data_IF_478926730591
#
_entry.id   IF_478926730591
#
_cell.length_a   1.000
_cell.length_b   1.000
_cell.length_c   1.000
_cell.angle_alpha   90.00
_cell.angle_beta   90.00
_cell.angle_gamma   90.00
#
_symmetry.space_group_name_H-M   'P 1'
#
loop_
_entity.id
_entity.type
_entity.pdbx_description
1 polymer ?
#
# COMPACT_ATOMS: atom_id res chain seq x y z
N UNK A 1 60.09 17.26 29.58
CA UNK A 1 59.43 17.78 30.68
C UNK A 1 59.21 18.78 30.81
N UNK A 2 57.65 19.27 30.62
CA UNK A 2 56.76 18.44 31.98
C UNK A 2 56.76 19.89 32.60
N UNK A 3 55.12 20.10 33.14
CA UNK A 3 54.92 21.54 33.44
C UNK A 3 55.67 21.74 34.97
N UNK A 4 55.89 23.17 35.31
CA UNK A 4 56.85 23.14 36.42
C UNK A 4 55.91 24.35 37.22
N UNK A 5 54.20 24.40 36.59
CA UNK A 5 52.88 25.18 37.17
C UNK A 5 51.86 24.64 35.85
N UNK A 6 52.19 24.89 34.79
CA UNK A 6 51.79 24.55 33.53
C UNK A 6 52.50 24.95 32.23
N UNK A 7 53.28 24.78 32.47
CA UNK A 7 54.22 24.28 31.34
C UNK A 7 54.60 23.13 30.60
N UNK A 8 53.46 22.41 30.18
CA UNK A 8 53.05 21.27 29.72
C UNK A 8 54.05 20.39 28.84
N UNK A 9 54.60 19.48 29.08
CA UNK A 9 54.22 18.08 28.59
C UNK A 9 53.74 16.86 29.50
N UNK A 10 52.39 15.82 28.64
CA UNK A 10 51.60 15.56 29.44
C UNK A 10 51.24 13.85 28.79
N UNK A 11 50.90 13.54 29.11
CA UNK A 11 50.24 12.08 28.12
C UNK A 11 49.47 12.92 26.86
N UNK A 12 49.53 11.97 26.27
CA UNK A 12 48.84 12.48 25.09
C UNK A 12 47.35 12.47 24.97
N UNK A 13 47.06 11.71 26.05
CA UNK A 13 45.54 11.49 26.39
C UNK A 13 45.18 11.93 27.84
N UNK A 14 46.04 12.53 28.62
CA UNK A 14 45.65 13.23 29.91
C UNK A 14 44.40 14.77 29.84
N UNK A 15 43.75 14.29 30.06
CA UNK A 15 42.48 15.58 30.41
C UNK A 15 43.01 16.58 31.67
N UNK A 16 43.98 16.45 32.52
CA UNK A 16 44.31 17.27 33.15
C UNK A 16 45.70 16.97 33.39
N UNK A 17 46.31 18.33 33.47
CA UNK A 17 47.79 18.37 33.96
C UNK A 17 47.97 17.32 35.04
N UNK A 18 49.13 16.40 35.22
CA UNK A 18 49.14 15.18 36.21
C UNK A 18 50.41 15.91 37.18
N UNK A 19 50.66 17.19 37.01
CA UNK A 19 51.70 17.85 37.99
C UNK A 19 51.13 18.75 38.71
N UNK A 20 50.32 19.97 37.94
CA UNK A 20 49.53 21.02 38.57
C UNK A 20 47.67 21.27 38.69
N UNK A 21 47.26 19.98 38.26
CA UNK A 21 45.57 19.67 38.19
C UNK A 21 45.09 20.73 37.07
N UNK A 22 45.56 21.80 36.39
CA UNK A 22 45.39 22.57 35.42
C UNK A 22 44.46 21.60 34.11
N UNK A 23 43.14 21.96 33.74
CA UNK A 23 43.05 21.24 32.74
C UNK A 23 43.49 21.61 31.30
N UNK A 24 44.05 20.63 30.64
CA UNK A 24 44.69 20.66 29.67
C UNK A 24 43.80 20.86 28.36
N UNK A 25 43.30 22.06 28.19
CA UNK A 25 42.21 22.32 27.29
C UNK A 25 41.86 21.50 25.91
N UNK A 26 40.61 20.73 26.24
CA UNK A 26 40.19 19.90 25.12
C UNK A 26 40.27 20.80 24.11
N UNK A 27 40.51 21.40 23.16
CA UNK A 27 40.47 22.13 22.15
C UNK A 27 39.24 21.07 21.36
N UNK A 28 38.00 21.41 21.54
CA UNK A 28 36.82 21.11 21.08
C UNK A 28 37.10 21.92 19.86
N UNK A 29 37.86 21.31 19.27
CA UNK A 29 37.56 21.45 17.52
C UNK A 29 35.94 21.27 17.18
N UNK A 30 35.15 22.20 16.87
CA UNK A 30 33.61 22.00 16.11
C UNK A 30 33.49 20.75 15.52
N UNK A 31 32.99 20.27 15.99
CA UNK A 31 31.92 19.40 15.28
C UNK A 31 29.64 19.61 15.94
N UNK A 32 29.79 20.81 15.35
CA UNK A 32 28.12 20.37 15.47
C UNK A 32 27.33 20.67 16.68
N UNK A 33 26.47 22.02 17.03
CA UNK A 33 25.54 22.62 17.09
C UNK A 33 24.03 21.57 16.60
N UNK A 34 23.72 20.30 17.12
CA UNK A 34 22.25 19.66 17.13
C UNK A 34 22.58 18.34 18.21
N UNK A 35 23.16 18.96 19.46
CA UNK A 35 22.69 17.94 20.93
C UNK A 35 20.80 18.14 20.62
N UNK A 36 20.66 18.11 19.92
CA UNK A 36 18.89 18.29 20.10
C UNK A 36 18.24 16.70 19.78
N UNK A 37 18.16 15.85 21.04
CA UNK A 37 17.81 15.17 21.51
C UNK A 37 17.03 13.87 19.80
N UNK A 38 17.68 13.17 19.32
CA UNK A 38 17.29 11.98 17.93
C UNK A 38 16.12 11.71 17.97
N UNK A 39 15.37 11.83 19.64
CA UNK A 39 14.50 10.87 19.85
C UNK A 39 13.27 11.53 19.29
N UNK A 40 13.20 12.88 19.39
CA UNK A 40 12.33 13.83 18.29
C UNK A 40 11.88 13.15 17.01
N UNK A 41 12.82 13.21 15.94
CA UNK A 41 13.28 13.06 15.05
C UNK A 41 12.25 11.30 14.98
N UNK A 42 12.98 10.63 15.25
CA UNK A 42 12.49 9.45 15.94
C UNK A 42 10.73 8.97 16.29
N UNK A 43 10.60 9.70 16.83
CA UNK A 43 8.96 9.80 17.38
C UNK A 43 8.15 9.83 15.69
N UNK A 44 8.58 10.83 14.84
CA UNK A 44 7.99 10.59 14.11
C UNK A 44 8.39 9.67 12.45
N UNK A 45 9.70 9.34 12.88
CA UNK A 45 10.13 8.52 11.34
C UNK A 45 9.53 7.08 12.03
N UNK A 46 9.09 6.74 13.17
CA UNK A 46 8.68 5.28 13.24
C UNK A 46 7.47 5.06 12.87
N UNK A 47 6.63 5.58 13.27
CA UNK A 47 4.98 5.30 12.94
C UNK A 47 5.04 5.29 11.43
N UNK A 48 5.36 6.36 10.69
CA UNK A 48 5.24 6.42 9.35
C UNK A 48 6.04 5.13 8.84
N UNK A 49 7.24 4.74 9.13
CA UNK A 49 7.43 3.66 8.60
C UNK A 49 6.86 2.52 8.85
N UNK A 50 6.15 2.12 9.96
CA UNK A 50 5.22 1.23 10.64
C UNK A 50 4.07 1.01 9.35
N UNK A 51 3.57 2.36 9.23
CA UNK A 51 2.63 2.98 7.79
C UNK A 51 3.12 2.52 6.71
N UNK A 52 4.27 2.65 6.13
CA UNK A 52 4.74 2.28 5.01
C UNK A 52 5.08 0.96 4.87
N UNK A 53 5.53 -0.40 6.07
CA UNK A 53 5.62 -1.26 5.96
C UNK A 53 4.22 -2.30 6.07
N UNK A 54 3.49 -1.59 6.58
CA UNK A 54 2.20 -2.00 6.32
C UNK A 54 1.42 -1.93 5.33
N UNK A 55 1.64 -0.74 4.78
CA UNK A 55 0.95 -0.70 2.95
C UNK A 55 1.61 -1.65 2.27
N UNK A 56 3.36 -1.40 2.37
CA UNK A 56 4.01 -2.13 1.41
C UNK A 56 3.49 -3.85 1.78
N UNK A 57 3.40 -4.44 2.91
CA UNK A 57 2.83 -5.92 2.85
C UNK A 57 1.31 -5.88 2.20
N UNK A 58 0.46 -5.39 2.86
CA UNK A 58 -0.76 -5.26 2.51
C UNK A 58 -0.63 -4.95 0.48
N UNK A 59 0.00 -4.57 -0.20
CA UNK A 59 0.09 -4.47 -1.36
C UNK A 59 1.32 -5.30 -2.35
N UNK A 60 1.95 -5.93 -1.69
CA UNK A 60 2.89 -6.86 -1.89
C UNK A 60 2.79 -8.02 -1.83
N UNK A 61 2.64 -8.45 -0.27
CA UNK A 61 2.18 -10.18 0.03
C UNK A 61 0.87 -10.08 -0.03
N UNK A 62 -0.34 -9.18 0.07
CA UNK A 62 -1.68 -9.70 0.27
C UNK A 62 -2.21 -9.11 -1.37
N UNK A 63 -1.57 -9.87 -2.46
CA UNK A 63 -2.02 -9.77 -3.94
C UNK A 63 -3.58 -9.63 -3.92
N UNK A 64 -3.76 -10.63 -3.16
CA UNK A 64 -5.61 -11.48 -3.11
C UNK A 64 -6.63 -10.12 -2.21
N UNK A 65 -6.25 -8.61 -1.72
CA UNK A 65 -7.06 -8.16 -1.14
C UNK A 65 -7.76 -6.74 -2.15
N UNK A 66 -7.42 -6.70 -3.20
CA UNK A 66 -8.02 -5.85 -4.30
C UNK A 66 -8.75 -6.50 -5.12
N UNK A 67 -9.05 -7.87 -5.01
CA UNK A 67 -9.93 -9.19 -5.55
C UNK A 67 -11.19 -9.61 -4.56
N UNK A 68 -10.52 -10.14 -3.33
CA UNK A 68 -11.18 -10.03 -2.56
C UNK A 68 -12.31 -9.72 -1.93
N UNK A 69 -12.21 -8.03 -2.37
CA UNK A 69 -13.88 -7.04 -1.92
C UNK A 69 -14.65 -8.01 -2.86
N UNK A 70 -14.44 -8.51 -4.18
CA UNK A 70 -15.31 -8.99 -5.12
C UNK A 70 -15.28 -10.69 -5.23
N UNK A 71 -13.91 -11.19 -4.01
CA UNK A 71 -14.14 -12.96 -4.12
C UNK A 71 -14.52 -12.64 -2.57
N UNK A 72 -15.59 -11.95 -1.86
CA UNK A 72 -16.17 -12.62 -0.98
C UNK A 72 -17.43 -13.41 -1.13
N UNK A 73 -17.67 -13.01 -2.60
CA UNK A 73 -18.93 -14.87 -2.47
C UNK A 73 -19.09 -15.91 -2.55
N UNK A 74 -18.69 -16.76 -1.65
CA UNK A 74 -18.05 -18.36 -1.56
C UNK A 74 -19.12 -19.14 -2.51
N UNK A 75 -18.06 -20.03 -2.82
CA UNK A 75 -18.12 -21.28 -3.68
C UNK A 75 -19.29 -22.16 -2.87
N UNK A 76 -20.51 -22.11 -4.30
CA UNK A 76 -21.78 -23.03 -3.88
C UNK A 76 -21.56 -23.68 -5.30
N UNK A 77 -20.73 -25.02 -5.01
CA UNK A 77 -21.73 -26.49 -5.86
C UNK A 77 -22.55 -26.49 -5.48
N UNK A 78 -23.52 -26.38 -6.78
CA UNK A 78 -25.28 -26.37 -7.32
C UNK A 78 -25.68 -25.10 -7.69
N UNK A 79 -25.69 -25.03 -8.82
CA UNK A 79 -26.53 -24.64 -10.09
C UNK A 79 -28.12 -23.92 -9.69
N UNK A 80 -26.90 -22.43 -9.44
CA UNK A 80 -28.03 -21.29 -8.93
C UNK A 80 -26.95 -20.09 -8.76
N UNK A 81 -26.89 -19.21 -10.21
CA UNK A 81 -26.69 -17.26 -9.49
C UNK A 81 -27.13 -16.90 -8.10
N UNK A 82 -26.19 -16.95 -7.33
CA UNK A 82 -26.74 -16.09 -6.26
C UNK A 82 -26.94 -14.83 -6.52
N UNK A 83 -28.30 -13.84 -5.98
CA UNK A 83 -28.56 -12.60 -6.52
C UNK A 83 -27.20 -11.76 -6.42
N UNK A 84 -26.38 -11.73 -5.53
CA UNK A 84 -24.72 -11.26 -5.44
C UNK A 84 -24.09 -11.44 -6.50
N UNK A 85 -23.90 -12.42 -7.24
CA UNK A 85 -23.04 -12.64 -8.48
C UNK A 85 -23.97 -12.79 -9.52
N UNK A 86 -25.23 -12.89 -9.67
CA UNK A 86 -26.22 -11.61 -10.94
C UNK A 86 -25.58 -10.21 -10.79
N UNK A 87 -25.59 -9.64 -9.78
CA UNK A 87 -25.48 -7.73 -9.97
C UNK A 87 -23.66 -7.98 -10.58
N UNK A 88 -22.97 -8.38 -9.86
CA UNK A 88 -21.46 -8.70 -10.25
C UNK A 88 -21.43 -8.58 -11.62
N UNK A 89 -22.18 -9.84 -12.46
CA UNK A 89 -22.07 -10.19 -13.71
C UNK A 89 -22.51 -8.97 -14.50
N UNK A 90 -24.07 -8.51 -14.07
CA UNK A 90 -24.73 -7.35 -14.83
C UNK A 90 -23.69 -5.84 -14.56
N UNK A 91 -22.75 -5.76 -13.48
CA UNK A 91 -22.22 -4.54 -13.01
C UNK A 91 -20.88 -4.53 -14.58
N UNK A 92 -20.09 -5.83 -14.45
CA UNK A 92 -19.04 -6.12 -15.31
C UNK A 92 -19.90 -5.98 -17.32
N UNK A 93 -20.76 -5.99 -17.19
CA UNK A 93 -21.69 -5.84 -18.81
C UNK A 93 -21.64 -4.47 -18.84
N UNK A 94 -22.37 -3.99 -18.44
CA UNK A 94 -22.13 -2.48 -18.35
C UNK A 94 -20.70 -1.83 -18.00
N UNK A 95 -20.63 -2.13 -17.47
CA UNK A 95 -19.06 -1.87 -17.50
C UNK A 95 -18.43 -1.60 -18.97
N UNK A 96 -18.28 -2.93 -19.08
CA UNK A 96 -17.73 -3.25 -21.00
C UNK A 96 -18.77 -2.20 -22.20
N UNK A 97 -20.36 -2.31 -21.63
CA UNK A 97 -21.25 -1.22 -22.68
C UNK A 97 -20.57 0.18 -22.43
N UNK A 98 -20.49 0.51 -21.74
CA UNK A 98 -19.53 1.92 -20.82
C UNK A 98 -18.20 2.26 -21.65
N UNK A 99 -17.57 1.04 -21.91
CA UNK A 99 -15.97 1.44 -22.46
C UNK A 99 -15.95 1.07 -23.90
N UNK A 100 -16.77 0.10 -24.60
CA UNK A 100 -16.46 -0.62 -25.32
C UNK A 100 -17.12 -0.36 -26.74
N UNK A 101 -18.71 0.37 -25.99
CA UNK A 101 -19.76 0.85 -26.64
C UNK A 101 -20.93 1.77 -27.20
N UNK A 102 -20.11 2.78 -26.72
CA UNK A 102 -20.42 3.98 -26.86
C UNK A 102 -21.20 5.14 -25.93
N UNK A 103 -21.61 4.31 -24.66
CA UNK A 103 -21.90 4.95 -23.76
C UNK A 103 -23.73 5.67 -23.60
N UNK A 104 -24.46 5.33 -22.45
CA UNK A 104 -25.46 5.98 -22.34
C UNK A 104 -26.06 4.90 -21.46
N UNK A 105 -27.26 5.33 -20.15
CA UNK A 105 -28.53 4.71 -19.83
C UNK A 105 -28.32 3.28 -20.63
N UNK A 106 -28.37 1.91 -20.00
CA UNK A 106 -28.61 0.99 -20.19
C UNK A 106 -28.93 -0.16 -19.18
N UNK A 107 -29.56 -0.88 -19.45
CA UNK A 107 -29.71 -1.73 -18.18
C UNK A 107 -29.52 -3.22 -18.78
N UNK A 108 -28.87 -3.95 -17.30
CA UNK A 108 -27.96 -5.26 -17.71
C UNK A 108 -28.87 -6.40 -17.30
N UNK A 109 -29.28 -7.24 -18.17
CA UNK A 109 -30.16 -8.87 -17.77
C UNK A 109 -29.03 -9.82 -18.12
N UNK A 110 -29.27 -10.61 -16.32
CA UNK A 110 -28.51 -12.07 -16.48
C UNK A 110 -28.94 -13.00 -16.51
N UNK A 111 -28.55 -13.91 -17.29
CA UNK A 111 -29.70 -15.51 -17.77
C UNK A 111 -28.92 -16.50 -17.71
N UNK A 112 -29.09 -17.71 -17.05
CA UNK A 112 -28.17 -18.44 -16.11
C UNK A 112 -28.34 -19.92 -17.46
N UNK A 113 -28.03 -19.85 -17.88
CA UNK A 113 -28.21 -21.56 -19.02
C UNK A 113 -27.57 -22.52 -18.60
N UNK A 114 -27.19 -22.33 -17.12
CA UNK A 114 -26.41 -23.44 -16.50
C UNK A 114 -25.33 -24.07 -17.16
N UNK A 115 -24.97 -24.03 -18.37
CA UNK A 115 -23.12 -24.24 -19.24
C UNK A 115 -22.87 -22.90 -19.52
N UNK A 116 -23.32 -21.82 -19.24
CA UNK A 116 -22.87 -20.49 -19.19
C UNK A 116 -23.81 -19.40 -18.92
N UNK A 117 -22.93 -18.63 -18.73
CA UNK A 117 -24.05 -16.85 -18.35
C UNK A 117 -23.94 -16.05 -19.50
N UNK A 118 -25.53 -16.02 -19.89
CA UNK A 118 -25.34 -14.41 -20.81
C UNK A 118 -26.13 -13.14 -20.00
N UNK A 119 -24.99 -11.79 -20.42
CA UNK A 119 -25.73 -10.68 -20.27
C UNK A 119 -26.05 -9.96 -21.42
N UNK A 120 -27.39 -9.27 -21.07
CA UNK A 120 -28.31 -8.65 -22.38
C UNK A 120 -27.88 -7.27 -21.78
N UNK A 121 -27.32 -6.49 -23.19
CA UNK A 121 -27.69 -5.31 -22.54
C UNK A 121 -28.72 -4.97 -23.06
N UNK A 122 -30.07 -4.08 -22.38
CA UNK A 122 -31.45 -3.25 -22.90
C UNK A 122 -31.30 -2.01 -22.46
N UNK A 123 -31.40 -1.59 -23.77
CA UNK A 123 -31.84 -0.11 -24.30
C UNK A 123 -33.13 0.39 -24.83
N UNK A 124 -33.98 1.08 -23.97
CA UNK A 124 -35.33 1.30 -24.75
C UNK A 124 -36.07 0.08 -24.79
N UNK A 125 -35.93 -0.82 -23.90
CA UNK A 125 -36.64 -1.73 -23.60
C UNK A 125 -36.55 -2.71 -24.77
N UNK A 126 -34.98 -2.63 -25.59
CA UNK A 126 -34.50 -3.85 -26.32
C UNK A 126 -33.38 -4.26 -25.93
N UNK A 127 -33.43 -5.47 -26.21
CA UNK A 127 -31.49 -6.04 -26.20
C UNK A 127 -30.85 -5.30 -27.38
N UNK A 128 -30.51 -4.48 -26.98
CA UNK A 128 -28.78 -4.23 -28.10
C UNK A 128 -27.33 -5.04 -28.06
N UNK A 129 -27.26 -5.20 -27.23
CA UNK A 129 -26.18 -6.58 -27.25
C UNK A 129 -26.19 -7.90 -26.15
N UNK A 130 -26.06 -8.86 -26.35
CA UNK A 130 -25.48 -10.25 -25.74
C UNK A 130 -24.48 -10.65 -25.42
N UNK A 131 -23.51 -10.16 -24.71
CA UNK A 131 -22.08 -10.70 -23.78
C UNK A 131 -22.55 -12.04 -23.15
N UNK A 132 -21.00 -13.32 -23.41
CA UNK A 132 -21.04 -14.28 -22.11
C UNK A 132 -20.01 -13.84 -21.22
N UNK A 133 -20.59 -14.43 -20.13
CA UNK A 133 -19.73 -14.08 -19.17
C UNK A 133 -19.09 -15.85 -19.06
N UNK A 134 -17.76 -15.69 -18.72
CA UNK A 134 -16.97 -17.12 -18.80
C UNK A 134 -15.78 -16.65 -17.67
N UNK A 135 -15.31 -17.76 -16.35
CA UNK A 135 -14.56 -17.37 -16.07
C UNK A 135 -13.94 -16.31 -15.17
N UNK A 136 -14.93 -14.90 -14.82
CA UNK A 136 -15.33 -13.76 -13.84
C UNK A 136 -14.76 -12.79 -14.97
N UNK A 137 -14.52 -13.22 -16.70
CA UNK A 137 -14.73 -12.04 -17.98
C UNK A 137 -15.35 -12.31 -18.73
N UNK A 138 -16.15 -10.93 -19.31
CA UNK A 138 -16.95 -10.22 -20.29
C UNK A 138 -16.38 -11.05 -21.85
N UNK A 139 -17.10 -11.81 -22.34
CA UNK A 139 -16.66 -12.08 -23.69
C UNK A 139 -17.86 -11.65 -24.81
N UNK A 140 -17.21 -10.82 -25.98
CA UNK A 140 -17.96 -11.14 -27.17
C UNK A 140 -18.27 -12.05 -27.63
N UNK A 141 -19.64 -11.96 -28.20
CA UNK A 141 -19.90 -13.84 -28.86
C UNK A 141 -19.86 -13.13 -30.48
#
# INVERSE_FOLDING_TARGET
MKCPLCNQLNDRNAELCTYCGQPLGREQTSSSAASGRPYFAAFFLVPVFLVFIVIGYYRFFLPEGKEAAAQGAGASASGRLTPEVERSIADAGLADWRENLGGGEAGARVTDFGCHVQVDIIRDGKAVKSLQYQNGKITER
#
